data_IF_982480593506
#
_entry.id   IF_982480593506
#
_cell.length_a   1.000
_cell.length_b   1.000
_cell.length_c   1.000
_cell.angle_alpha   90.00
_cell.angle_beta   90.00
_cell.angle_gamma   90.00
#
_symmetry.space_group_name_H-M   'P 1'
#
loop_
_entity.id
_entity.type
_entity.pdbx_description
1 polymer ?
#
# COMPACT_ATOMS: atom_id res chain seq x y z
N UNK A 1 -6.86 -25.07 -48.10
CA UNK A 1 -7.87 -24.49 -47.33
C UNK A 1 -7.26 -24.69 -45.61
N UNK A 2 -7.59 -22.88 -45.41
CA UNK A 2 -6.00 -22.43 -44.46
C UNK A 2 -6.81 -23.09 -42.68
N UNK A 3 -6.10 -23.31 -41.82
CA UNK A 3 -6.03 -23.52 -40.44
C UNK A 3 -6.79 -22.66 -39.52
N UNK A 4 -7.70 -23.14 -38.71
CA UNK A 4 -8.44 -22.06 -37.55
C UNK A 4 -6.98 -21.52 -36.69
N UNK A 5 -7.69 -20.00 -36.37
CA UNK A 5 -7.32 -19.16 -35.83
C UNK A 5 -8.76 -18.24 -35.57
N UNK A 6 -9.03 -17.98 -34.17
CA UNK A 6 -8.63 -17.89 -32.61
C UNK A 6 -9.97 -17.35 -32.21
N UNK A 7 -10.39 -18.39 -31.23
CA UNK A 7 -11.28 -17.94 -30.45
C UNK A 7 -10.84 -17.38 -28.99
N UNK A 8 -10.95 -15.77 -29.20
CA UNK A 8 -10.22 -14.55 -28.11
C UNK A 8 -10.67 -13.50 -28.42
N UNK A 9 -11.52 -12.78 -29.26
CA UNK A 9 -12.17 -11.46 -29.48
C UNK A 9 -13.87 -11.53 -28.83
N UNK A 10 -13.77 -10.62 -28.09
CA UNK A 10 -14.79 -10.00 -27.16
C UNK A 10 -15.72 -11.27 -26.33
N UNK A 11 -14.79 -11.22 -25.18
CA UNK A 11 -15.44 -11.09 -23.96
C UNK A 11 -15.95 -9.63 -23.37
N UNK A 12 -16.69 -9.46 -24.16
CA UNK A 12 -17.23 -8.19 -23.39
C UNK A 12 -18.56 -8.38 -22.76
N UNK A 13 -18.03 -9.18 -21.68
CA UNK A 13 -18.87 -9.77 -21.19
C UNK A 13 -18.70 -8.85 -19.58
N UNK A 14 -19.57 -7.96 -19.01
CA UNK A 14 -20.19 -7.96 -18.18
C UNK A 14 -19.22 -7.40 -16.57
N UNK A 15 -19.06 -6.03 -16.58
CA UNK A 15 -19.65 -5.44 -15.13
C UNK A 15 -19.61 -6.12 -14.01
N UNK A 16 -18.09 -5.43 -13.92
CA UNK A 16 -18.33 -5.99 -12.17
C UNK A 16 -17.24 -4.77 -11.31
N UNK A 17 -17.68 -4.20 -10.36
CA UNK A 17 -16.47 -3.06 -9.80
C UNK A 17 -14.95 -3.36 -9.87
N UNK A 18 -14.11 -3.01 -10.97
CA UNK A 18 -12.78 -3.32 -11.02
C UNK A 18 -12.07 -3.04 -9.95
N UNK A 19 -12.11 -3.82 -8.87
CA UNK A 19 -11.52 -3.78 -7.22
C UNK A 19 -10.65 -5.11 -7.26
N UNK A 20 -9.34 -4.21 -7.66
CA UNK A 20 -8.21 -5.07 -7.48
C UNK A 20 -7.39 -4.68 -6.11
N UNK A 21 -7.07 -5.99 -5.11
CA UNK A 21 -6.28 -5.36 -3.92
C UNK A 21 -5.12 -6.11 -4.07
N UNK A 22 -4.20 -5.52 -3.51
CA UNK A 22 -2.72 -6.20 -3.70
C UNK A 22 -1.97 -5.69 -2.43
N UNK A 23 -0.63 -6.15 -2.04
CA UNK A 23 0.35 -6.13 -1.14
C UNK A 23 1.46 -5.32 -1.87
N UNK A 24 1.99 -4.33 -1.24
CA UNK A 24 3.10 -3.49 -1.97
C UNK A 24 4.03 -3.21 -0.33
N UNK A 25 5.36 -3.96 -1.36
CA UNK A 25 6.28 -2.77 -0.21
C UNK A 25 7.05 -1.71 -0.71
N UNK A 26 7.29 -0.36 0.50
CA UNK A 26 8.09 0.66 -0.24
C UNK A 26 8.84 0.89 0.79
N UNK A 27 10.60 1.55 0.54
CA UNK A 27 11.13 2.31 1.39
C UNK A 27 10.91 3.42 1.52
N UNK A 28 11.10 4.00 2.73
CA UNK A 28 10.26 5.44 2.80
C UNK A 28 10.54 6.09 4.51
N UNK A 29 9.72 7.36 4.38
CA UNK A 29 9.69 7.81 5.83
C UNK A 29 8.33 7.69 6.31
N UNK A 30 8.14 7.81 7.13
CA UNK A 30 6.82 7.76 7.54
C UNK A 30 6.59 9.10 8.67
N UNK A 31 6.23 10.01 8.01
CA UNK A 31 6.29 11.11 8.10
C UNK A 31 5.32 11.75 9.72
N UNK A 32 3.99 10.51 9.36
CA UNK A 32 2.93 10.76 10.64
C UNK A 32 1.56 10.08 10.73
N UNK A 33 1.61 9.66 12.15
CA UNK A 33 0.15 8.88 12.05
C UNK A 33 -0.26 9.93 12.98
N UNK A 34 -1.79 9.63 13.00
CA UNK A 34 -3.45 10.05 13.35
C UNK A 34 -3.95 9.16 14.07
N UNK A 35 -3.70 8.51 15.26
CA UNK A 35 -3.85 6.94 16.15
C UNK A 35 -5.37 7.59 16.00
N UNK A 36 -6.35 8.73 15.90
CA UNK A 36 -7.52 9.00 16.67
C UNK A 36 -8.44 8.70 15.41
N UNK A 37 -7.69 8.84 13.94
CA UNK A 37 -7.90 8.67 12.78
C UNK A 37 -7.88 7.98 11.77
N UNK A 38 -6.99 6.86 12.40
CA UNK A 38 -6.24 6.07 11.96
C UNK A 38 -5.91 5.99 10.45
N UNK A 39 -5.58 7.59 10.50
CA UNK A 39 -4.84 8.14 9.39
C UNK A 39 -3.06 7.85 9.41
N UNK A 40 -2.67 7.91 8.09
CA UNK A 40 -0.95 8.31 8.03
C UNK A 40 -0.67 8.92 6.94
N UNK A 41 0.64 9.67 6.84
CA UNK A 41 1.26 10.26 5.69
C UNK A 41 2.93 9.58 5.83
N UNK A 42 3.10 9.50 4.51
CA UNK A 42 4.59 8.87 4.51
C UNK A 42 5.30 10.18 3.10
N UNK A 43 6.73 10.04 3.06
CA UNK A 43 7.11 10.21 2.03
C UNK A 43 8.34 9.21 1.43
N UNK A 44 7.78 8.47 0.46
CA UNK A 44 8.39 7.34 -0.10
C UNK A 44 10.26 7.90 -0.94
N UNK A 45 10.58 6.70 -1.05
CA UNK A 45 12.26 7.45 -1.77
C UNK A 45 11.73 7.76 -3.09
N UNK A 46 11.21 7.76 -3.75
CA UNK A 46 11.14 8.25 -5.02
C UNK A 46 10.84 9.74 -4.76
N UNK A 47 9.86 10.03 -3.93
CA UNK A 47 10.04 11.74 -3.55
C UNK A 47 8.42 11.59 -3.19
N UNK A 48 7.78 10.47 -3.56
CA UNK A 48 6.44 10.49 -3.73
C UNK A 48 5.51 10.90 -1.93
N UNK A 49 4.33 11.23 -1.97
CA UNK A 49 3.53 11.49 -1.20
C UNK A 49 2.42 10.51 -0.91
N UNK A 50 2.74 9.34 -0.12
CA UNK A 50 1.57 8.54 0.30
C UNK A 50 0.88 8.76 1.27
N UNK A 51 -0.14 8.80 1.20
CA UNK A 51 -1.28 9.40 2.85
C UNK A 51 -2.88 8.10 2.28
N UNK A 52 -2.95 7.49 3.91
CA UNK A 52 -4.04 6.51 3.63
C UNK A 52 -4.34 6.39 4.85
N UNK A 53 -5.17 4.95 5.43
CA UNK A 53 -5.83 4.64 6.37
C UNK A 53 -4.79 3.70 7.16
N UNK A 54 -4.67 3.50 8.24
CA UNK A 54 -4.16 2.09 9.47
C UNK A 54 -4.92 1.15 9.20
N UNK A 55 -4.17 0.37 8.48
CA UNK A 55 -5.07 -1.04 8.71
C UNK A 55 -6.00 -1.33 10.40
N UNK A 56 -6.87 -1.75 10.37
CA UNK A 56 -7.71 -2.22 12.05
C UNK A 56 -6.72 -3.73 12.40
N UNK A 57 -6.23 -4.05 11.67
CA UNK A 57 -5.83 -5.28 12.70
C UNK A 57 -4.07 -4.54 12.84
N UNK A 58 -3.85 -3.90 12.93
CA UNK A 58 -3.00 -2.90 13.60
C UNK A 58 -3.45 -2.68 15.13
N UNK A 59 -3.09 -3.10 16.29
CA UNK A 59 -3.74 -2.64 17.33
C UNK A 59 -3.25 -1.76 18.12
N UNK A 60 -2.01 -1.24 18.23
CA UNK A 60 -1.52 -0.45 19.10
C UNK A 60 -0.85 0.82 18.56
N UNK A 61 -1.54 1.48 17.90
CA UNK A 61 -1.05 2.10 16.75
C UNK A 61 -0.45 3.51 17.42
N UNK A 62 -0.46 3.70 18.78
CA UNK A 62 0.65 4.53 19.39
C UNK A 62 1.86 4.22 19.69
N UNK A 63 1.76 2.48 19.82
CA UNK A 63 3.82 2.30 20.11
C UNK A 63 3.98 2.23 18.47
N UNK A 64 3.32 2.08 17.31
CA UNK A 64 3.34 1.94 16.47
C UNK A 64 4.21 3.43 15.96
N UNK A 65 2.92 4.03 16.15
CA UNK A 65 3.77 5.68 16.01
C UNK A 65 5.08 6.13 16.32
N UNK A 66 4.90 5.97 17.86
CA UNK A 66 6.53 5.95 18.81
C UNK A 66 7.62 5.49 17.90
N UNK A 67 7.48 4.01 17.56
CA UNK A 67 8.33 3.51 16.90
C UNK A 67 8.99 3.59 15.45
N UNK A 68 7.70 4.42 14.87
CA UNK A 68 7.97 4.67 13.36
C UNK A 68 8.03 6.07 12.67
N UNK A 69 7.54 6.92 13.40
CA UNK A 69 7.14 8.10 13.30
C UNK A 69 8.40 8.96 13.04
N UNK A 70 8.59 9.43 12.05
CA UNK A 70 9.95 10.10 11.35
C UNK A 70 11.22 9.43 11.11
N UNK A 71 10.66 8.34 10.95
CA UNK A 71 11.68 7.66 10.84
C UNK A 71 11.77 6.57 9.54
N UNK A 72 13.00 6.80 9.11
CA UNK A 72 13.25 5.38 7.59
C UNK A 72 12.64 4.23 8.15
N UNK A 73 11.99 3.80 7.06
CA UNK A 73 11.15 2.36 7.37
C UNK A 73 10.52 1.70 6.16
N UNK A 74 11.16 0.18 5.96
CA UNK A 74 10.56 -0.75 5.15
C UNK A 74 8.14 -0.47 5.05
N UNK A 75 8.07 0.15 4.61
CA UNK A 75 6.43 0.02 4.84
C UNK A 75 5.68 -1.10 3.62
N UNK A 76 4.35 -0.89 4.48
CA UNK A 76 4.26 -2.64 3.69
C UNK A 76 2.62 -1.73 3.66
N UNK A 77 2.08 -2.01 2.16
CA UNK A 77 0.74 -1.42 2.55
C UNK A 77 -0.02 -2.10 1.51
N UNK A 78 -1.47 -2.47 1.83
CA UNK A 78 -2.40 -2.95 1.13
C UNK A 78 -3.01 -1.99 0.17
N UNK A 79 -2.62 -2.52 -0.91
CA UNK A 79 -3.32 -1.31 -1.71
C UNK A 79 -5.03 -1.98 -2.91
N UNK A 80 -5.80 -1.23 -2.28
CA UNK A 80 -7.27 -1.54 -3.05
C UNK A 80 -7.38 -0.10 -3.62
N UNK A 81 -7.48 -1.02 -5.15
CA UNK A 81 -7.47 -0.30 -6.84
C UNK A 81 -9.21 0.12 -6.56
N UNK A 82 -10.00 0.94 -7.06
CA UNK A 82 -11.17 0.37 -7.69
C UNK A 82 -11.11 1.40 -8.91
N UNK A 83 -11.48 1.44 -10.24
CA UNK A 83 -10.99 1.83 -11.37
C UNK A 83 -9.44 2.67 -11.09
N UNK A 84 -9.81 3.66 -11.08
CA UNK A 84 -8.51 5.02 -11.68
C UNK A 84 -7.90 5.20 -9.97
N UNK A 85 -8.68 5.14 -9.24
CA UNK A 85 -8.50 5.20 -7.72
C UNK A 85 -8.10 4.49 -6.68
N UNK A 86 -6.60 4.63 -6.13
CA UNK A 86 -5.95 3.89 -5.26
C UNK A 86 -6.23 4.14 -4.16
N UNK A 87 -6.42 3.47 -2.89
CA UNK A 87 -6.47 3.56 -1.49
C UNK A 87 -5.05 2.62 -0.90
N UNK A 88 -4.46 3.43 -0.20
CA UNK A 88 -3.57 2.91 0.49
C UNK A 88 -3.81 2.57 1.89
N UNK A 89 -3.34 1.14 2.51
CA UNK A 89 -4.10 0.70 4.03
C UNK A 89 -2.64 0.17 4.65
N UNK A 90 -2.20 1.17 5.55
CA UNK A 90 -0.65 0.91 6.08
C UNK A 90 -1.08 -0.71 6.73
N UNK A 91 -0.12 -1.53 6.51
CA UNK A 91 -0.49 -2.69 7.23
C UNK A 91 0.62 -3.08 8.38
N UNK A 92 1.99 -2.90 7.43
CA UNK A 92 3.05 -2.66 8.57
C UNK A 92 4.08 -2.15 8.52
N UNK A 93 5.25 -1.80 9.45
CA UNK A 93 6.48 -1.19 9.10
C UNK A 93 8.08 -1.96 9.86
N UNK A 94 8.83 -2.04 8.78
CA UNK A 94 9.97 -3.12 9.05
C UNK A 94 11.08 -1.94 8.84
N UNK A 95 12.31 -2.59 9.93
CA UNK A 95 13.60 -1.57 9.81
C UNK A 95 13.96 -2.19 8.58
N UNK A 96 14.52 -0.81 7.12
CA UNK A 96 15.02 -1.14 6.42
C UNK A 96 16.12 -1.74 6.71
N UNK A 97 16.50 -2.22 5.61
CA UNK A 97 17.57 -4.34 5.26
C UNK A 97 18.79 -3.06 5.07
N UNK A 98 19.67 -3.39 6.07
CA UNK A 98 21.06 -3.26 6.15
C UNK A 98 21.21 -2.13 6.90
N UNK A 99 19.95 -1.55 8.14
CA UNK A 99 20.24 -0.96 9.47
C UNK A 99 21.28 -2.02 10.51
N UNK A 100 22.21 -1.21 10.37
CA UNK A 100 23.36 -2.25 11.44
C UNK A 100 22.88 -1.83 12.77
N UNK A 101 22.83 -1.79 13.67
CA UNK A 101 22.69 -1.28 15.24
C UNK A 101 24.42 -1.12 15.50
N UNK A 102 24.34 0.44 15.65
CA UNK A 102 25.81 0.75 16.58
C UNK A 102 25.48 1.50 17.91
#
# INVERSE_FOLDING_TARGET
>A
MKRGIEVEHVLDALNDEDIAERTEEHSGVLMGILPESRRFECRLDDGQLVSGWVDRDLQDIGAFKTNWENKKARLTFRVVSVRTKQRFILVDAARPEGSIES
#
